data_IF_160966281473
#
_entry.id   IF_160966281473
#
_cell.length_a   1.000
_cell.length_b   1.000
_cell.length_c   1.000
_cell.angle_alpha   90.00
_cell.angle_beta   90.00
_cell.angle_gamma   90.00
#
_symmetry.space_group_name_H-M   'P 1'
#
loop_
_entity.id
_entity.type
_entity.pdbx_description
1 polymer ?
#
# COMPACT_ATOMS: atom_id res chain seq x y z
N UNK A 1 -3.88 -12.57 19.82
CA UNK A 1 -3.18 -11.86 20.51
C UNK A 1 -2.38 -10.57 19.74
N UNK A 2 -2.32 -9.56 19.77
CA UNK A 2 -1.90 -8.80 19.13
C UNK A 2 -0.09 -8.65 19.50
N UNK A 3 0.57 -8.47 18.81
CA UNK A 3 2.05 -8.82 19.19
C UNK A 3 2.79 -7.67 19.28
N UNK A 4 2.06 -6.35 17.97
CA UNK A 4 2.70 -5.03 18.00
C UNK A 4 1.43 -4.10 19.19
N UNK A 5 1.22 -4.89 20.70
CA UNK A 5 0.86 -3.49 21.18
C UNK A 5 1.60 -3.09 21.96
N UNK A 6 1.28 -1.94 22.07
CA UNK A 6 2.24 -0.73 23.19
C UNK A 6 3.11 -0.27 22.28
N UNK A 7 3.23 -0.99 21.47
CA UNK A 7 4.53 0.04 20.25
C UNK A 7 4.36 1.13 19.48
N UNK A 8 4.70 2.50 19.62
CA UNK A 8 4.31 3.58 19.25
C UNK A 8 5.21 3.52 17.42
N UNK A 9 4.20 3.88 16.94
CA UNK A 9 3.06 5.02 16.81
C UNK A 9 1.69 3.84 17.06
N UNK A 10 0.87 3.27 18.18
CA UNK A 10 0.10 2.26 18.58
C UNK A 10 -0.90 2.17 17.01
N UNK A 11 -1.23 3.30 16.95
CA UNK A 11 -2.34 2.65 15.78
C UNK A 11 -2.27 2.53 13.89
N UNK A 12 -0.85 3.27 14.15
CA UNK A 12 0.42 2.99 12.46
C UNK A 12 0.62 1.04 12.87
N UNK A 13 1.17 0.76 13.61
CA UNK A 13 1.08 -0.90 14.00
C UNK A 13 0.28 -1.82 14.25
N UNK A 14 -0.79 -0.97 14.83
CA UNK A 14 -2.49 -1.66 14.71
C UNK A 14 -3.05 -1.62 13.35
N UNK A 15 -2.82 -1.28 12.48
CA UNK A 15 -3.29 -1.44 11.07
C UNK A 15 -1.94 -2.38 10.15
N UNK A 16 -0.96 -2.38 10.42
CA UNK A 16 0.04 -3.17 9.91
C UNK A 16 -0.38 -4.62 10.30
N UNK A 17 -0.69 -4.43 11.28
CA UNK A 17 -0.54 -5.85 11.66
C UNK A 17 -2.05 -6.71 11.13
N UNK A 18 -3.24 -5.82 11.18
CA UNK A 18 -4.24 -5.87 10.72
C UNK A 18 -4.17 -6.37 9.15
N UNK A 19 -3.40 -5.34 8.36
CA UNK A 19 -3.66 -6.05 6.96
C UNK A 19 -2.40 -7.39 6.73
N UNK A 20 -1.82 -7.42 7.48
CA UNK A 20 -0.37 -8.45 7.58
C UNK A 20 -1.58 -10.02 7.47
N UNK A 21 -2.67 -10.26 8.00
CA UNK A 21 -3.69 -10.82 8.19
C UNK A 21 -4.22 -11.07 6.89
N UNK A 22 -4.68 -10.18 5.83
CA UNK A 22 -4.92 -10.20 4.80
C UNK A 22 -3.46 -11.00 3.60
N UNK A 23 -3.68 -12.00 2.96
CA UNK A 23 -3.16 -12.23 1.50
C UNK A 23 -3.11 -11.13 0.57
N UNK A 24 -2.25 -10.49 0.09
CA UNK A 24 -2.34 -9.75 -0.40
C UNK A 24 -0.67 -9.22 -1.41
N UNK A 25 -0.51 -10.64 -2.09
CA UNK A 25 0.77 -10.57 -3.03
C UNK A 25 0.03 -9.85 -4.53
N UNK A 26 0.76 -9.32 -5.13
CA UNK A 26 0.78 -9.01 -6.36
C UNK A 26 -0.58 -9.72 -7.01
N UNK A 27 -1.17 -9.10 -8.06
CA UNK A 27 -2.77 -10.18 -8.60
C UNK A 27 -3.40 -10.35 -7.35
N UNK A 28 -3.64 -10.26 -6.40
CA UNK A 28 -4.30 -11.29 -5.14
C UNK A 28 -4.72 -10.22 -3.95
N UNK A 29 -5.17 -8.76 -4.74
CA UNK A 29 -5.68 -7.89 -3.89
C UNK A 29 -7.15 -7.74 -3.66
N UNK A 30 -8.08 -8.43 -3.84
CA UNK A 30 -9.75 -8.05 -3.54
C UNK A 30 -9.56 -8.28 -2.35
N UNK A 31 -8.86 -8.86 -1.44
CA UNK A 31 -9.57 -9.15 -0.13
C UNK A 31 -9.03 -7.42 0.71
N UNK A 32 -7.88 -7.14 0.73
CA UNK A 32 -7.38 -6.13 0.75
C UNK A 32 -7.72 -5.03 0.40
N UNK A 33 -8.30 -4.84 -0.47
CA UNK A 33 -9.43 -3.34 -1.22
C UNK A 33 -10.71 -3.59 -0.52
N UNK A 34 -11.24 -4.85 -0.16
CA UNK A 34 -12.67 -4.93 -0.04
C UNK A 34 -11.94 -4.58 2.16
N UNK A 35 -11.32 -4.89 1.96
CA UNK A 35 -11.21 -4.55 4.11
C UNK A 35 -10.74 -2.75 3.54
N UNK A 36 -9.84 -1.83 3.12
CA UNK A 36 -9.91 -0.80 3.06
C UNK A 36 -11.13 0.06 2.66
N UNK A 37 -12.03 -0.75 1.85
CA UNK A 37 -13.31 0.31 1.38
C UNK A 37 -14.13 -0.36 2.31
N UNK A 38 -14.48 -1.43 3.27
CA UNK A 38 -14.80 -1.65 4.61
C UNK A 38 -15.03 -0.74 5.80
N UNK A 39 -13.29 -0.66 5.75
CA UNK A 39 -12.98 0.46 6.82
C UNK A 39 -13.14 2.23 6.41
N UNK A 40 -13.19 2.57 5.38
CA UNK A 40 -13.59 3.67 5.06
C UNK A 40 -15.59 3.99 5.27
N UNK A 41 -15.85 3.19 5.30
CA UNK A 41 -17.66 2.77 5.14
C UNK A 41 -18.17 3.00 6.89
N UNK A 42 -17.19 2.24 7.36
CA UNK A 42 -17.65 2.29 9.19
C UNK A 42 -16.74 3.69 9.55
N UNK A 43 -16.17 4.29 8.75
CA UNK A 43 -16.12 5.75 9.59
C UNK A 43 -16.99 6.87 8.79
N UNK A 44 -17.47 6.69 7.69
CA UNK A 44 -18.49 7.20 7.00
C UNK A 44 -17.46 8.18 6.21
N UNK A 45 -16.90 7.54 5.28
CA UNK A 45 -15.62 8.38 5.09
C UNK A 45 -16.16 8.41 2.76
N UNK A 46 -15.65 9.23 2.21
CA UNK A 46 -16.11 8.99 0.93
C UNK A 46 -15.03 7.61 0.52
N UNK A 47 -15.56 6.86 -0.29
CA UNK A 47 -14.62 5.67 -0.60
C UNK A 47 -15.15 5.77 -1.98
N UNK A 48 -13.45 5.04 -3.20
CA UNK A 48 -14.00 4.53 -4.40
C UNK A 48 -13.16 3.80 -4.52
N UNK A 49 -14.03 2.28 -4.83
CA UNK A 49 -12.75 1.25 -5.79
C UNK A 49 -12.73 0.86 -7.03
N UNK A 50 -12.02 1.17 -7.76
CA UNK A 50 -12.17 0.82 -8.88
C UNK A 50 -11.86 -0.71 -9.85
N UNK A 51 -11.84 -0.67 -10.97
CA UNK A 51 -11.69 -2.42 -11.51
C UNK A 51 -10.47 -2.69 -11.90
N UNK A 52 -9.55 -1.91 -11.27
CA UNK A 52 -7.81 -2.36 -10.97
C UNK A 52 -7.36 -2.12 -9.58
N UNK A 53 -8.43 -2.38 -8.71
CA UNK A 53 -8.82 -2.91 -7.13
C UNK A 53 -7.88 -1.33 -6.76
N UNK A 54 -7.70 -0.41 -7.37
CA UNK A 54 -6.86 1.01 -6.17
C UNK A 54 -8.10 1.40 -5.51
N UNK A 55 -7.90 1.61 -4.45
CA UNK A 55 -8.98 2.34 -3.43
C UNK A 55 -8.25 3.92 -2.98
N UNK A 56 -9.50 4.74 -3.34
CA UNK A 56 -9.58 6.28 -3.33
C UNK A 56 -10.30 6.63 -2.17
N UNK A 57 -9.71 6.93 -0.78
CA UNK A 57 -10.51 7.08 0.29
C UNK A 57 -10.71 9.20 0.80
N UNK A 58 -11.42 9.80 1.00
CA UNK A 58 -11.47 10.86 1.00
C UNK A 58 -12.11 11.23 2.16
N UNK A 59 -11.02 12.17 2.70
CA UNK A 59 -11.77 12.56 4.22
C UNK A 59 -11.20 14.44 3.83
N UNK A 60 -12.92 14.93 4.64
CA UNK A 60 -13.10 16.10 4.58
C UNK A 60 -12.12 16.62 5.30
N UNK A 61 -11.84 18.14 5.49
CA UNK A 61 -10.77 18.61 6.04
C UNK A 61 -11.43 18.99 7.76
N UNK A 62 -10.33 19.21 8.65
CA UNK A 62 -10.70 18.91 9.87
C UNK A 62 -11.26 20.53 10.13
N UNK A 63 -11.92 21.42 11.13
CA UNK A 63 -12.10 22.22 11.49
C UNK A 63 -10.65 23.51 11.75
N UNK A 64 -11.13 24.41 11.12
CA UNK A 64 -9.85 25.54 10.93
C UNK A 64 -8.84 25.32 9.75
N UNK A 65 -9.18 24.27 8.66
CA UNK A 65 -8.33 23.55 7.75
C UNK A 65 -8.92 23.94 6.44
N UNK A 66 -10.14 23.81 6.29
CA UNK A 66 -11.26 23.79 5.40
C UNK A 66 -10.12 24.60 3.97
N UNK A 67 -9.77 26.02 4.13
CA UNK A 67 -9.37 26.71 3.12
C UNK A 67 -7.60 26.56 3.06
N UNK A 68 -6.99 25.18 3.76
CA UNK A 68 -5.93 24.71 3.24
C UNK A 68 -5.49 23.69 2.00
N UNK A 69 -4.40 23.81 1.33
CA UNK A 69 -4.44 22.86 0.29
C UNK A 69 -4.53 21.55 0.47
N UNK A 70 -5.24 20.84 -0.26
CA UNK A 70 -5.50 19.71 -0.02
C UNK A 70 -3.96 18.63 -0.26
N UNK A 71 -4.27 17.11 0.53
CA UNK A 71 -3.14 16.45 0.33
C UNK A 71 -3.71 15.36 -0.22
N UNK A 72 -2.73 14.53 -1.13
CA UNK A 72 -3.00 13.23 -1.66
C UNK A 72 -1.71 12.66 -0.78
N UNK A 73 -2.28 11.41 -0.12
CA UNK A 73 -1.19 10.19 0.46
C UNK A 73 -1.27 9.11 -0.54
N UNK A 74 -0.53 8.49 -1.05
CA UNK A 74 -0.36 7.22 -1.89
C UNK A 74 0.13 6.50 -1.24
N UNK A 75 0.64 5.03 -1.81
CA UNK A 75 1.33 3.62 -1.40
C UNK A 75 0.26 2.69 -2.29
N UNK A 76 1.03 1.44 -2.20
CA UNK A 76 0.48 0.56 -2.83
C UNK A 76 -0.16 -1.10 -1.70
N UNK A 77 -1.11 -1.71 -2.15
CA UNK A 77 -1.55 -2.47 -1.55
C UNK A 77 -1.28 -4.11 -1.41
N UNK A 78 -0.41 -4.40 -2.46
CA UNK A 78 0.42 -6.00 -3.05
C UNK A 78 1.83 -5.53 -2.41
N UNK A 79 2.06 -6.86 -2.28
CA UNK A 79 4.01 -6.73 -1.79
C UNK A 79 4.51 -8.27 -2.64
N UNK A 80 5.40 -8.24 -3.01
CA UNK A 80 6.22 -9.25 -3.29
C UNK A 80 6.01 -10.77 -2.15
N UNK A 81 6.34 -11.67 -3.14
CA UNK A 81 5.45 -12.83 -2.44
C UNK A 81 6.90 -14.16 -2.39
N UNK A 82 7.69 -13.78 -1.52
CA UNK A 82 8.56 -14.76 -1.67
C UNK A 82 9.04 -15.25 -0.37
N UNK A 83 8.99 -16.74 -0.16
CA UNK A 83 9.92 -17.51 1.47
C UNK A 83 11.10 -18.81 1.05
N UNK A 84 11.08 -18.77 2.45
CA UNK A 84 12.47 -19.53 2.48
C UNK A 84 11.97 -20.99 1.87
N UNK A 85 13.34 -21.90 1.40
CA UNK A 85 13.10 -23.03 0.69
C UNK A 85 12.26 -24.24 2.09
N UNK A 86 12.77 -24.13 3.21
CA UNK A 86 11.99 -24.75 4.01
C UNK A 86 10.76 -24.61 4.53
N UNK A 87 9.91 -23.01 3.96
CA UNK A 87 8.65 -22.93 4.78
C UNK A 87 7.37 -23.11 4.09
N UNK A 88 7.25 -23.50 5.06
CA UNK A 88 5.40 -24.12 4.74
C UNK A 88 4.34 -22.66 4.35
N UNK A 89 3.97 -21.82 3.08
CA UNK A 89 3.20 -20.89 3.53
C UNK A 89 2.82 -21.04 1.85
N UNK A 90 0.96 -20.16 1.75
CA UNK A 90 0.45 -19.85 0.49
C UNK A 90 0.46 -18.89 0.67
N UNK A 91 0.43 -17.90 -0.08
CA UNK A 91 0.38 -16.25 -0.10
C UNK A 91 -0.97 -16.00 -0.57
N UNK A 92 -1.67 -16.84 -1.77
CA UNK A 92 -3.40 -16.86 -1.73
C UNK A 92 -3.97 -17.04 -0.28
N UNK A 93 -3.87 -17.09 0.87
CA UNK A 93 -4.53 -17.79 1.83
C UNK A 93 -3.92 -17.95 3.27
N UNK A 94 -2.64 -17.70 3.23
CA UNK A 94 -2.32 -17.72 4.76
C UNK A 94 -1.74 -15.81 4.91
N UNK A 95 -2.02 -15.67 6.06
CA UNK A 95 -1.76 -14.96 6.69
C UNK A 95 -0.07 -14.61 7.47
N UNK A 96 0.12 -13.71 6.95
CA UNK A 96 1.59 -13.88 7.57
C UNK A 96 1.90 -14.01 8.73
N UNK A 97 2.78 -14.40 9.72
CA UNK A 97 3.28 -15.27 10.73
C UNK A 97 4.37 -13.69 11.34
N UNK A 98 3.51 -12.67 12.10
CA UNK A 98 5.34 -11.70 12.43
C UNK A 98 5.46 -11.88 13.68
N UNK A 99 6.56 -11.70 13.72
CA UNK A 99 7.16 -11.70 14.99
C UNK A 99 8.17 -10.50 15.71
N UNK A 100 8.77 -10.41 16.68
CA UNK A 100 9.64 -9.47 16.96
C UNK A 100 11.12 -9.88 17.04
N UNK A 101 12.18 -9.67 16.38
CA UNK A 101 13.17 -10.21 16.93
C UNK A 101 14.32 -8.80 17.29
N UNK A 102 14.55 -8.15 18.40
CA UNK A 102 15.41 -7.20 18.69
C UNK A 102 14.42 -6.40 18.80
N UNK A 103 14.87 -4.74 18.06
CA UNK A 103 14.63 -4.42 17.48
C UNK A 103 13.40 -4.10 15.98
N UNK A 104 13.66 -5.73 15.37
CA UNK A 104 13.02 -5.79 14.28
C UNK A 104 11.57 -6.06 14.18
N UNK A 105 10.78 -5.76 13.34
CA UNK A 105 9.38 -6.63 12.75
C UNK A 105 10.08 -7.29 11.92
N UNK A 106 9.70 -8.58 11.76
CA UNK A 106 10.04 -9.74 10.84
C UNK A 106 8.96 -10.34 10.60
N UNK A 107 8.72 -11.63 9.55
CA UNK A 107 7.57 -12.25 9.10
C UNK A 107 8.71 -13.71 8.82
N UNK A 108 7.65 -14.57 9.94
CA UNK A 108 8.14 -16.25 9.92
C UNK A 108 8.56 -16.88 8.97
N UNK A 109 9.67 -16.56 7.96
CA UNK A 109 9.77 -17.30 6.49
C UNK A 109 9.70 -17.19 5.51
N UNK A 110 9.10 -15.59 5.46
CA UNK A 110 8.18 -14.83 3.88
C UNK A 110 9.28 -13.31 4.53
N UNK A 111 8.53 -13.06 2.84
CA UNK A 111 8.63 -11.61 2.88
C UNK A 111 7.42 -10.54 4.01
N UNK A 112 7.69 -9.59 4.62
CA UNK A 112 7.30 -9.07 5.73
C UNK A 112 6.21 -8.18 5.17
N UNK A 113 5.99 -7.52 3.67
CA UNK A 113 5.38 -6.78 2.57
C UNK A 113 5.20 -5.46 3.88
N UNK A 114 6.17 -5.21 4.55
CA UNK A 114 6.42 -3.35 4.85
C UNK A 114 6.27 -2.45 3.77
N UNK A 115 6.69 -2.69 2.82
CA UNK A 115 7.01 -2.27 1.07
C UNK A 115 5.40 -2.68 0.90
N UNK A 116 4.67 -2.13 0.69
CA UNK A 116 4.41 -0.70 0.94
C UNK A 116 3.34 -0.62 2.21
N UNK A 117 3.14 -1.99 2.67
CA UNK A 117 1.77 -2.32 3.84
C UNK A 117 2.51 -0.97 4.51
N UNK A 118 3.33 -0.61 5.29
CA UNK A 118 3.87 0.43 6.46
C UNK A 118 3.03 1.96 6.02
N UNK A 119 2.92 2.05 4.43
CA UNK A 119 2.46 3.25 4.12
C UNK A 119 0.56 3.38 4.04
N UNK A 120 0.18 2.05 3.81
CA UNK A 120 -1.06 1.91 4.04
C UNK A 120 -1.65 1.61 5.79
N UNK A 121 -0.95 1.45 6.34
CA UNK A 121 -0.82 1.38 7.79
C UNK A 121 -0.73 2.69 8.44
N UNK A 122 0.05 4.17 8.03
CA UNK A 122 0.03 5.26 8.16
C UNK A 122 -1.37 5.74 7.74
N UNK A 123 -1.34 5.66 6.47
CA UNK A 123 -2.96 6.49 5.98
C UNK A 123 -4.00 6.00 6.61
N UNK A 124 -3.97 4.72 7.16
CA UNK A 124 -5.15 4.06 8.01
C UNK A 124 -5.03 4.99 8.99
N UNK A 125 -4.22 5.28 9.76
CA UNK A 125 -3.58 5.87 11.11
C UNK A 125 -4.57 7.20 10.96
N UNK A 126 -3.72 7.83 10.06
CA UNK A 126 -4.02 9.40 9.55
C UNK A 126 -6.15 9.75 9.52
N UNK A 127 -6.52 8.94 8.94
CA UNK A 127 -7.69 8.89 8.30
C UNK A 127 -8.68 8.45 9.99
N UNK A 128 -7.92 7.30 10.75
CA UNK A 128 -8.90 6.84 11.60
C UNK A 128 -8.21 7.92 12.55
N UNK A 129 -7.98 9.07 12.99
CA UNK A 129 -7.00 9.44 14.05
C UNK A 129 -8.12 11.25 14.11
N UNK A 130 -7.97 11.40 14.68
CA UNK A 130 -8.54 13.45 15.17
C UNK A 130 -7.18 14.00 15.13
N UNK A 131 -6.48 13.95 14.23
CA UNK A 131 -5.22 15.03 13.82
C UNK A 131 -6.24 16.10 13.25
N UNK A 132 -5.34 17.57 13.14
CA UNK A 132 -5.81 18.27 12.98
C UNK A 132 -5.10 18.23 10.86
N UNK A 133 -5.52 18.81 10.02
CA UNK A 133 -5.46 18.04 8.59
C UNK A 133 -6.48 18.85 7.55
N UNK A 134 -5.72 19.17 6.26
CA UNK A 134 -6.65 20.19 5.32
C UNK A 134 -7.57 18.70 4.86
N UNK A 135 -8.14 19.11 3.60
CA UNK A 135 -8.90 18.02 2.84
C UNK A 135 -7.85 16.62 2.66
N UNK A 136 -8.36 15.17 2.89
CA UNK A 136 -7.22 14.50 2.46
C UNK A 136 -7.72 13.81 1.73
N UNK A 137 -6.96 12.98 0.92
CA UNK A 137 -7.29 12.19 -0.87
C UNK A 137 -6.16 10.73 -0.39
N UNK A 138 -6.65 9.14 0.26
CA UNK A 138 -5.36 8.73 0.24
C UNK A 138 -5.92 7.60 -1.04
N UNK A 139 -4.58 7.83 -1.66
CA UNK A 139 -4.80 6.64 -2.78
C UNK A 139 -3.67 5.78 -2.57
N UNK A 140 -4.37 4.28 -2.66
CA UNK A 140 -4.21 3.03 -2.31
C UNK A 140 -3.99 2.23 -4.24
N UNK A 141 -2.75 2.43 -4.83
CA UNK A 141 -2.90 1.30 -6.25
C UNK A 141 -2.89 0.17 -5.73
N UNK A 142 -3.00 -1.22 -6.92
CA UNK A 142 -2.61 -2.31 -7.05
C UNK A 142 -1.87 -2.92 -7.72
N UNK A 143 -1.02 -3.56 -7.50
CA UNK A 143 -0.05 -4.79 -8.70
C UNK A 143 1.24 -3.42 -8.88
N UNK A 144 2.16 -2.90 -8.10
CA UNK A 144 3.01 -2.23 -8.16
C UNK A 144 3.72 -3.19 -8.27
N UNK A 145 4.42 -3.77 -7.86
CA UNK A 145 5.37 -4.58 -7.28
C UNK A 145 6.02 -5.92 -8.49
N UNK A 146 4.36 -5.83 -9.58
CA UNK A 146 4.41 -7.00 -10.36
C UNK A 146 4.44 -5.96 -12.28
N UNK A 147 4.11 -4.69 -11.91
CA UNK A 147 3.59 -4.18 -13.51
C UNK A 147 3.16 -2.80 -13.05
N UNK A 148 2.89 -2.10 -12.11
CA UNK A 148 1.72 -0.96 -11.96
C UNK A 148 0.84 -0.50 -12.76
N UNK A 149 -0.12 -1.72 -12.68
CA UNK A 149 -1.46 -1.94 -13.92
C UNK A 149 -2.43 -0.95 -12.99
N UNK A 150 -2.08 -0.66 -11.29
CA UNK A 150 -3.22 0.08 -10.60
C UNK A 150 -3.16 1.36 -11.10
N UNK A 151 -1.89 2.23 -10.94
CA UNK A 151 -1.27 3.18 -10.93
C UNK A 151 -1.43 3.32 -12.37
N UNK A 152 -1.22 3.08 -13.17
CA UNK A 152 -1.67 3.59 -15.01
C UNK A 152 -2.96 3.50 -15.75
N UNK A 153 -3.79 3.05 -15.03
CA UNK A 153 -5.44 2.97 -14.93
C UNK A 153 -6.14 3.83 -14.37
N UNK A 154 -5.11 4.98 -13.17
CA UNK A 154 -5.74 5.27 -12.49
C UNK A 154 -6.60 6.63 -12.68
N UNK A 155 -8.08 6.71 -12.85
CA UNK A 155 -8.42 7.69 -13.23
C UNK A 155 -8.43 9.10 -12.42
N UNK A 156 -7.45 10.00 -12.98
CA UNK A 156 -6.72 11.20 -12.25
C UNK A 156 -8.20 12.03 -12.02
N UNK A 157 -9.41 11.86 -12.45
CA UNK A 157 -10.18 12.94 -12.12
C UNK A 157 -10.68 12.55 -10.91
N UNK A 158 -10.55 11.41 -10.04
CA UNK A 158 -10.79 11.09 -9.11
C UNK A 158 -9.99 11.51 -8.05
N UNK A 159 -9.05 12.24 -8.30
CA UNK A 159 -8.04 12.92 -7.54
C UNK A 159 -7.98 14.44 -7.85
N UNK A 160 -8.65 15.12 -8.74
CA UNK A 160 -8.79 16.07 -9.06
C UNK A 160 -8.95 17.20 -7.66
N UNK A 161 -8.09 18.64 -7.80
CA UNK A 161 -8.23 19.25 -6.95
C UNK A 161 -7.42 19.36 -5.65
N UNK A 162 -6.29 18.52 -5.83
CA UNK A 162 -5.68 18.53 -4.58
C UNK A 162 -4.18 18.98 -5.42
N UNK A 163 -3.35 19.43 -4.31
CA UNK A 163 -2.20 20.30 -5.11
C UNK A 163 -1.05 19.62 -4.47
N UNK A 164 -1.27 19.04 -2.87
CA UNK A 164 0.31 18.36 -2.95
C UNK A 164 0.18 16.72 -2.79
N UNK A 165 1.24 16.26 -3.18
CA UNK A 165 0.97 14.74 -3.51
C UNK A 165 2.24 14.49 -2.33
N UNK A 166 2.16 13.08 -2.00
CA UNK A 166 2.97 12.52 -0.83
C UNK A 166 3.07 11.59 -1.01
N UNK A 167 3.88 10.66 -1.84
CA UNK A 167 4.06 9.40 -1.99
C UNK A 167 4.67 8.72 -0.72
N UNK A 168 4.41 7.65 0.23
CA UNK A 168 4.81 7.26 0.49
C UNK A 168 5.76 6.01 0.87
N UNK A 169 6.32 5.34 -0.38
CA UNK A 169 6.78 4.36 -1.30
C UNK A 169 8.56 5.10 -1.38
N UNK A 170 9.28 5.14 -0.22
CA UNK A 170 10.39 5.42 -0.26
C UNK A 170 11.71 4.49 0.94
N UNK A 171 12.82 4.16 0.79
CA UNK A 171 13.56 3.54 0.99
C UNK A 171 14.43 3.92 2.20
N UNK A 172 14.60 5.20 2.27
CA UNK A 172 15.80 6.08 2.62
C UNK A 172 15.17 6.71 3.94
N UNK A 173 14.89 6.86 5.08
CA UNK A 173 14.39 7.31 6.46
C UNK A 173 14.84 8.85 6.05
N UNK A 174 14.31 10.00 6.11
CA UNK A 174 14.52 11.24 6.58
C UNK A 174 15.21 11.80 5.22
N UNK A 175 15.40 11.46 3.76
CA UNK A 175 15.17 11.81 2.66
C UNK A 175 13.90 12.05 1.81
N UNK A 176 13.36 13.34 1.41
CA UNK A 176 12.54 13.37 0.53
C UNK A 176 12.87 13.30 -1.12
N UNK A 177 12.84 12.24 -2.16
CA UNK A 177 12.74 12.33 -3.42
C UNK A 177 11.89 13.22 -3.93
N UNK A 178 12.32 14.22 -4.92
CA UNK A 178 11.26 15.20 -5.72
C UNK A 178 11.37 14.78 -6.96
N UNK A 179 12.29 14.10 -7.63
CA UNK A 179 12.68 13.62 -8.83
C UNK A 179 12.82 11.93 -8.89
N UNK A 180 12.21 10.81 -10.26
CA UNK A 180 12.50 9.91 -10.47
C UNK A 180 12.99 9.60 -12.12
N UNK A 181 14.05 8.76 -12.18
CA UNK A 181 13.77 8.45 -13.77
C UNK A 181 13.20 7.74 -14.42
N UNK A 182 12.59 8.14 -15.84
CA UNK A 182 11.99 7.20 -16.41
C UNK A 182 12.32 5.70 -16.65
N UNK A 183 11.79 4.80 -17.49
CA UNK A 183 12.20 3.62 -17.62
C UNK A 183 11.12 2.87 -18.68
N UNK A 184 11.97 2.56 -19.86
CA UNK A 184 10.84 1.69 -20.93
C UNK A 184 11.54 -0.22 -21.06
N UNK A 185 10.69 -1.05 -20.68
CA UNK A 185 11.38 -2.21 -21.06
C UNK A 185 10.86 -2.03 -22.55
N UNK A 186 12.18 -2.99 -23.42
CA UNK A 186 12.33 -3.56 -24.65
C UNK A 186 11.96 -4.50 -24.83
N UNK A 187 11.24 -5.43 -25.28
CA UNK A 187 11.16 -6.98 -26.25
C UNK A 187 11.95 -6.73 -27.18
N UNK A 188 12.66 -7.94 -27.59
CA UNK A 188 12.83 -8.17 -29.04
C UNK A 188 12.94 -9.54 -29.20
N UNK A 189 12.27 -9.96 -30.17
CA UNK A 189 12.07 -11.30 -30.83
C UNK A 189 13.05 -11.49 -32.14
N UNK A 190 13.87 -12.49 -31.73
CA UNK A 190 14.89 -12.39 -32.97
C UNK A 190 14.71 -14.18 -33.39
N UNK A 191 13.75 -14.17 -34.38
CA UNK A 191 13.94 -15.70 -35.10
C UNK A 191 15.23 -15.98 -35.16
N UNK A 192 15.24 -17.27 -35.14
CA UNK A 192 16.50 -18.29 -35.61
C UNK A 192 16.00 -19.73 -36.06
N UNK A 193 16.89 -20.26 -36.76
CA UNK A 193 17.25 -21.19 -37.24
C UNK A 193 17.95 -22.13 -36.81
N UNK A 194 18.29 -22.96 -36.26
CA UNK A 194 19.08 -24.43 -35.72
C UNK A 194 19.49 -25.50 -36.66
N UNK A 195 20.55 -25.21 -37.02
CA UNK A 195 20.75 -26.35 -37.78
C UNK A 195 21.75 -27.65 -36.95
N UNK A 196 21.41 -28.73 -36.91
CA UNK A 196 22.31 -29.88 -36.77
C UNK A 196 23.50 -29.71 -37.35
N UNK A 197 24.59 -29.66 -36.38
CA UNK A 197 26.06 -30.09 -37.07
C UNK A 197 25.84 -31.81 -37.30
#
# INVERSE_FOLDING_TARGET
MRILKNINPENVFKFFEDISQIPRGSKNEDEIANYLVNFAKERNLEVIKDEFKNVIIKKKASTGYENSEGVILQGHSDMVTEKNSDTTHNFLKDPLKLHIDGEFLKAKGTTLGADNGIAVAYALAILDGSYNHPKLCVVITSDEEAGMSGAKNLDLNLISGYKNFINLDTDREGIFTVSCAGGVGVMAHIPITRKKL
#
